data_IF_614679277792
#
_entry.id   IF_614679277792
#
_cell.length_a   1.000
_cell.length_b   1.000
_cell.length_c   1.000
_cell.angle_alpha   90.00
_cell.angle_beta   90.00
_cell.angle_gamma   90.00
#
_symmetry.space_group_name_H-M   'P 1'
#
loop_
_entity.id
_entity.type
_entity.pdbx_description
1 polymer ?
#
# COMPACT_ATOMS: atom_id res chain seq x y z
N UNK A 1 20.48 -25.15 14.02
CA UNK A 1 19.34 -24.40 14.63
C UNK A 1 18.80 -24.18 13.34
N UNK A 2 17.43 -24.63 12.61
CA UNK A 2 17.14 -23.97 11.42
C UNK A 2 16.75 -22.36 11.48
N UNK A 3 17.37 -22.13 10.91
CA UNK A 3 16.88 -20.75 10.55
C UNK A 3 16.01 -19.69 10.40
N UNK A 4 14.74 -19.69 11.08
CA UNK A 4 13.69 -19.88 11.04
C UNK A 4 13.73 -18.58 9.78
N UNK A 5 12.57 -18.46 8.65
CA UNK A 5 12.67 -16.93 8.01
C UNK A 5 11.97 -15.95 8.71
N UNK A 6 12.67 -15.14 8.17
CA UNK A 6 12.43 -13.49 9.45
C UNK A 6 10.80 -13.52 9.44
N UNK A 7 9.56 -13.78 8.13
CA UNK A 7 8.04 -13.80 7.93
C UNK A 7 7.69 -15.25 9.09
N UNK A 8 8.35 -16.18 9.31
CA UNK A 8 7.65 -17.57 10.25
C UNK A 8 8.12 -16.27 11.80
N UNK A 9 9.03 -15.88 12.17
CA UNK A 9 9.05 -15.22 13.42
C UNK A 9 7.62 -13.98 13.88
N UNK A 10 7.73 -13.32 12.70
CA UNK A 10 6.88 -12.24 12.81
C UNK A 10 5.00 -12.98 12.77
N UNK A 11 5.13 -13.77 12.27
CA UNK A 11 3.86 -14.65 11.96
C UNK A 11 3.57 -15.50 13.66
N UNK A 12 5.29 -15.54 14.46
CA UNK A 12 4.85 -16.37 16.05
C UNK A 12 4.02 -15.13 16.90
N UNK A 13 4.85 -14.09 16.07
CA UNK A 13 4.48 -12.68 17.35
C UNK A 13 2.75 -12.53 17.16
N UNK A 14 2.33 -12.26 15.62
CA UNK A 14 1.27 -12.11 15.64
C UNK A 14 0.03 -13.44 16.05
N UNK A 15 0.65 -14.44 16.33
CA UNK A 15 -0.28 -15.54 16.65
C UNK A 15 -0.53 -15.57 18.21
N UNK A 16 0.10 -14.66 19.13
CA UNK A 16 -0.86 -14.23 19.90
C UNK A 16 -1.83 -13.46 19.94
N UNK A 17 -2.21 -12.86 18.90
CA UNK A 17 -3.41 -12.35 18.71
C UNK A 17 -4.09 -12.13 17.37
N UNK A 18 -4.33 -13.48 17.16
CA UNK A 18 -4.85 -14.38 16.32
C UNK A 18 -6.32 -13.44 15.85
N UNK A 19 -6.82 -14.01 17.05
CA UNK A 19 -8.69 -13.23 17.30
C UNK A 19 -8.86 -11.75 16.31
N UNK A 20 -8.29 -10.70 16.98
CA UNK A 20 -7.66 -9.21 16.73
C UNK A 20 -7.83 -9.23 14.64
N UNK A 21 -6.75 -10.09 14.60
CA UNK A 21 -6.16 -10.18 13.45
C UNK A 21 -7.20 -11.04 12.31
N UNK A 22 -7.88 -12.21 12.91
CA UNK A 22 -9.28 -12.89 12.12
C UNK A 22 -10.21 -11.67 11.81
N UNK A 23 -10.67 -10.91 13.24
CA UNK A 23 -11.66 -10.23 12.73
C UNK A 23 -11.16 -9.07 11.63
N UNK A 24 -10.01 -8.27 11.86
CA UNK A 24 -9.61 -7.77 10.66
C UNK A 24 -10.14 -7.84 9.48
N UNK A 25 -9.09 -9.38 9.10
CA UNK A 25 -9.12 -10.20 8.06
C UNK A 25 -10.77 -10.37 7.39
N UNK A 26 -11.49 -10.59 8.51
CA UNK A 26 -13.04 -10.81 8.35
C UNK A 26 -13.62 -9.74 8.12
N UNK A 27 -13.28 -9.02 8.08
CA UNK A 27 -14.26 -7.32 8.36
C UNK A 27 -13.50 -6.29 6.90
N UNK A 28 -12.20 -7.24 6.31
CA UNK A 28 -11.77 -6.81 5.30
C UNK A 28 -12.44 -7.08 3.89
N UNK A 29 -12.82 -8.52 4.37
CA UNK A 29 -13.53 -9.56 2.58
C UNK A 29 -14.86 -8.77 3.20
N UNK A 30 -15.56 -8.61 4.17
CA UNK A 30 -16.88 -8.19 4.17
C UNK A 30 -17.04 -7.18 3.36
N UNK A 31 -15.84 -5.76 3.78
CA UNK A 31 -15.92 -4.67 3.00
C UNK A 31 -15.62 -4.52 1.44
N UNK A 32 -14.95 -5.74 1.18
CA UNK A 32 -14.56 -5.73 -0.67
C UNK A 32 -15.47 -6.67 -1.13
N UNK A 33 -16.77 -7.16 -0.37
CA UNK A 33 -17.61 -7.90 -0.68
C UNK A 33 -18.58 -6.66 -1.32
N UNK A 34 -18.55 -5.17 -0.37
CA UNK A 34 -19.56 -4.56 -0.41
C UNK A 34 -18.85 -3.42 -1.42
N UNK A 35 -17.43 -3.49 -2.21
CA UNK A 35 -16.51 -2.75 -3.14
C UNK A 35 -17.06 -3.48 -3.94
N UNK A 36 -16.67 -4.52 -4.14
CA UNK A 36 -17.02 -4.92 -5.74
C UNK A 36 -18.65 -4.93 -6.69
N UNK A 37 -19.69 -5.09 -5.32
CA UNK A 37 -21.08 -5.01 -4.92
C UNK A 37 -22.07 -3.72 -6.05
N UNK A 38 -20.92 -2.61 -5.69
CA UNK A 38 -21.12 -1.22 -6.15
C UNK A 38 -21.06 -1.15 -7.68
N UNK A 39 -20.28 -1.51 -8.23
CA UNK A 39 -20.74 -1.15 -10.46
C UNK A 39 -22.21 -1.74 -10.51
N UNK A 40 -22.71 -3.24 -9.90
CA UNK A 40 -23.55 -3.70 -10.22
C UNK A 40 -24.84 -2.87 -9.87
N UNK A 41 -24.91 -2.26 -8.34
CA UNK A 41 -26.11 -2.00 -7.89
C UNK A 41 -26.29 -0.31 -8.54
N UNK A 42 -25.14 0.49 -8.99
CA UNK A 42 -25.03 1.41 -9.97
C UNK A 42 -25.77 1.04 -11.43
N UNK A 43 -25.57 -0.44 -12.24
CA UNK A 43 -25.55 -0.41 -13.33
C UNK A 43 -27.39 -0.98 -13.10
N UNK A 44 -27.89 -1.21 -12.37
CA UNK A 44 -30.03 -1.18 -12.17
C UNK A 44 -29.81 0.06 -12.25
N UNK A 45 -29.91 0.93 -11.45
CA UNK A 45 -29.75 2.67 -11.76
C UNK A 45 -29.92 3.08 -12.95
N UNK A 46 -29.39 2.75 -13.76
CA UNK A 46 -28.66 3.48 -14.77
C UNK A 46 -29.82 2.46 -15.89
N UNK A 47 -29.58 1.56 -15.64
CA UNK A 47 -30.66 0.36 -16.80
C UNK A 47 -31.82 1.17 -16.65
N UNK A 48 -32.12 0.94 -15.24
CA UNK A 48 -33.88 1.38 -15.16
C UNK A 48 -34.02 2.61 -15.70
N UNK A 49 -33.37 3.99 -15.27
CA UNK A 49 -33.15 5.29 -15.68
C UNK A 49 -33.52 5.32 -17.38
N UNK A 50 -32.42 4.79 -18.04
CA UNK A 50 -32.31 4.57 -19.73
C UNK A 50 -33.74 3.86 -20.27
N UNK A 51 -34.12 3.00 -19.43
CA UNK A 51 -35.41 2.10 -19.64
C UNK A 51 -36.46 2.89 -20.36
N UNK A 52 -36.61 3.83 -18.71
CA UNK A 52 -37.78 4.88 -18.83
C UNK A 52 -37.73 6.09 -19.56
N UNK A 53 -36.17 6.66 -19.86
CA UNK A 53 -35.77 7.54 -21.02
C UNK A 53 -36.71 6.80 -22.35
N UNK A 54 -36.07 5.89 -23.14
CA UNK A 54 -35.81 5.52 -24.09
C UNK A 54 -37.72 4.74 -24.29
N UNK A 55 -38.25 4.49 -23.55
CA UNK A 55 -40.26 4.59 -23.42
C UNK A 55 -40.54 5.88 -23.54
N UNK A 56 -40.35 6.91 -22.90
CA UNK A 56 -40.62 8.08 -23.51
C UNK A 56 -40.10 8.79 -24.54
N UNK A 57 -39.00 8.39 -24.96
CA UNK A 57 -38.73 8.87 -26.59
C UNK A 57 -39.11 8.14 -27.33
N UNK A 58 -39.69 7.11 -27.02
CA UNK A 58 -40.29 6.48 -28.34
C UNK A 58 -42.34 6.62 -27.82
N UNK A 59 -42.71 7.58 -27.53
CA UNK A 59 -44.24 7.93 -27.31
C UNK A 59 -44.79 6.65 -25.69
N UNK A 60 -44.47 6.30 -25.20
CA UNK A 60 -45.64 4.92 -24.83
C UNK A 60 -46.34 5.90 -23.47
N UNK A 61 -47.79 5.76 -23.86
CA UNK A 61 -48.43 6.46 -22.93
C UNK A 61 -48.38 5.93 -21.52
N UNK A 62 -48.32 7.25 -20.74
CA UNK A 62 -47.74 6.82 -19.47
C UNK A 62 -46.66 6.53 -19.31
N UNK A 63 -45.37 6.72 -19.79
CA UNK A 63 -43.85 6.28 -19.75
C UNK A 63 -43.29 8.09 -18.86
N UNK A 64 -42.84 7.46 -17.56
CA UNK A 64 -42.42 8.56 -16.78
C UNK A 64 -41.12 7.76 -15.88
N UNK A 65 -40.21 8.37 -15.33
CA UNK A 65 -39.34 8.11 -14.41
C UNK A 65 -39.69 7.67 -13.64
N UNK A 66 -39.73 6.17 -12.96
CA UNK A 66 -39.79 5.39 -11.61
C UNK A 66 -38.96 6.39 -10.69
N UNK A 67 -39.45 6.97 -10.07
CA UNK A 67 -38.57 7.75 -9.08
C UNK A 67 -38.47 6.97 -7.64
N UNK A 68 -39.60 6.27 -7.59
CA UNK A 68 -39.69 5.30 -6.13
C UNK A 68 -38.25 4.01 -6.54
N UNK A 69 -38.19 3.73 -7.93
CA UNK A 69 -37.40 2.22 -7.81
C UNK A 69 -36.12 3.03 -7.62
N UNK A 70 -35.94 4.18 -8.24
CA UNK A 70 -34.27 4.99 -8.42
C UNK A 70 -34.13 5.07 -6.39
N UNK A 71 -35.26 5.69 -6.01
CA UNK A 71 -34.98 6.22 -4.88
C UNK A 71 -34.20 5.10 -3.81
N UNK A 72 -35.25 4.21 -4.17
CA UNK A 72 -35.10 2.51 -3.27
C UNK A 72 -33.41 2.32 -3.87
N UNK A 73 -32.57 2.01 -4.59
CA UNK A 73 -31.64 1.86 -5.51
C UNK A 73 -30.71 3.01 -4.73
N UNK A 74 -30.77 4.08 -5.19
CA UNK A 74 -29.91 5.03 -4.23
C UNK A 74 -29.50 5.10 -2.59
N UNK A 75 -30.94 4.30 -1.91
CA UNK A 75 -30.74 4.21 -0.30
C UNK A 75 -30.09 3.03 -0.20
N UNK A 76 -30.26 1.72 -1.04
CA UNK A 76 -29.14 0.68 -0.69
C UNK A 76 -27.53 0.77 -1.32
N UNK A 77 -27.56 1.55 -1.86
CA UNK A 77 -26.64 2.44 -2.58
C UNK A 77 -25.72 2.85 -1.20
N UNK A 78 -26.33 4.31 -0.70
CA UNK A 78 -25.79 4.45 0.80
C UNK A 78 -25.80 3.62 1.73
N UNK A 79 -26.33 2.53 1.76
CA UNK A 79 -26.72 1.82 2.63
C UNK A 79 -25.29 0.73 2.74
N UNK A 80 -25.05 0.40 1.94
CA UNK A 80 -23.69 0.11 1.22
C UNK A 80 -22.65 0.44 2.07
N UNK A 81 -22.36 1.67 1.32
CA UNK A 81 -20.97 2.48 1.11
C UNK A 81 -21.03 2.51 2.90
N UNK A 82 -22.04 2.71 3.75
CA UNK A 82 -21.89 3.02 5.29
C UNK A 82 -21.59 1.63 5.69
N UNK A 83 -21.92 0.43 4.95
CA UNK A 83 -21.23 -0.75 5.45
C UNK A 83 -19.70 -1.10 5.21
N UNK A 84 -19.70 -1.21 4.07
CA UNK A 84 -18.49 -0.51 3.98
C UNK A 84 -16.91 -0.04 4.20
N UNK A 85 -17.07 1.45 4.61
CA UNK A 85 -16.55 2.26 5.62
C UNK A 85 -16.33 1.89 6.83
N UNK A 86 -17.46 1.51 7.82
CA UNK A 86 -17.68 0.91 8.58
C UNK A 86 -16.81 -0.35 9.05
N UNK A 87 -17.34 -1.02 8.01
CA UNK A 87 -16.47 -2.86 8.15
C UNK A 87 -14.71 -2.36 7.51
N UNK A 88 -14.34 -1.35 7.00
CA UNK A 88 -12.69 -0.75 6.40
C UNK A 88 -12.80 -0.41 8.13
N UNK A 89 -12.78 0.56 8.14
CA UNK A 89 -12.55 1.33 9.56
C UNK A 89 -12.33 0.16 10.86
N UNK A 90 -13.40 -0.93 11.02
CA UNK A 90 -13.13 -1.02 12.17
C UNK A 90 -11.94 -2.79 11.61
N UNK A 91 -11.92 -3.44 10.27
CA UNK A 91 -10.31 -3.52 10.40
C UNK A 91 -9.35 -3.13 10.32
N UNK A 92 -9.50 -2.03 10.11
CA UNK A 92 -7.98 -1.03 10.47
C UNK A 92 -7.54 -0.76 11.87
N UNK A 93 -8.43 -0.88 12.82
CA UNK A 93 -9.12 -1.08 14.39
C UNK A 93 -8.21 -2.03 14.53
N UNK A 94 -8.95 -3.23 14.13
CA UNK A 94 -8.51 -4.54 14.51
C UNK A 94 -6.89 -4.77 14.76
N UNK A 95 -6.55 -4.46 13.02
CA UNK A 95 -5.17 -4.59 12.81
C UNK A 95 -4.26 -3.57 13.66
N UNK A 96 -5.00 -2.90 13.58
CA UNK A 96 -3.65 -1.70 14.69
C UNK A 96 -3.21 -2.15 15.63
N UNK A 97 -4.49 -2.39 16.66
CA UNK A 97 -4.46 -2.88 17.85
C UNK A 97 -3.38 -4.42 18.27
N UNK A 98 -3.66 -5.23 17.46
CA UNK A 98 -3.11 -6.78 17.23
C UNK A 98 -1.29 -5.81 16.80
N UNK A 99 -1.27 -4.60 15.39
CA UNK A 99 0.42 -4.88 15.49
C UNK A 99 1.08 -3.92 16.70
N UNK A 100 0.06 -3.03 16.94
CA UNK A 100 0.86 -2.29 18.13
C UNK A 100 1.08 -2.84 19.46
N UNK A 101 0.43 -3.75 20.02
CA UNK A 101 0.41 -4.58 20.92
C UNK A 101 1.33 -5.88 20.46
N UNK A 102 1.77 -5.98 19.22
CA UNK A 102 2.71 -7.03 19.02
C UNK A 102 4.14 -6.39 18.86
N UNK A 103 4.20 -5.06 19.03
CA UNK A 103 5.62 -4.08 18.61
C UNK A 103 5.60 -4.05 20.01
N UNK A 104 4.92 -3.76 20.86
CA UNK A 104 4.86 -3.26 22.32
C UNK A 104 5.82 -4.61 22.95
N UNK A 105 4.86 -5.90 22.58
CA UNK A 105 5.51 -7.47 23.12
C UNK A 105 7.41 -7.23 22.90
N UNK A 106 7.81 -6.79 21.18
CA UNK A 106 8.73 -6.77 20.76
C UNK A 106 9.69 -6.06 21.57
N UNK A 107 9.11 -4.73 21.38
CA UNK A 107 10.41 -4.10 21.81
C UNK A 107 10.28 -4.09 23.80
N UNK A 108 9.52 -4.85 24.46
CA UNK A 108 9.53 -5.38 25.97
C UNK A 108 10.90 -6.69 26.06
N UNK A 109 10.95 -7.42 25.00
CA UNK A 109 12.15 -8.44 24.31
C UNK A 109 13.30 -7.93 24.28
N UNK A 110 13.25 -6.68 23.35
CA UNK A 110 14.22 -6.44 22.81
C UNK A 110 15.16 -5.70 24.58
N UNK A 111 14.21 -4.87 25.23
CA UNK A 111 15.00 -3.99 26.29
C UNK A 111 15.31 -5.74 27.40
N UNK A 112 14.70 -6.47 27.76
CA UNK A 112 15.11 -7.39 28.27
C UNK A 112 16.31 -8.38 27.92
N UNK A 113 16.71 -8.10 26.25
CA UNK A 113 18.14 -8.64 25.81
C UNK A 113 19.14 -7.83 25.96
N UNK A 114 18.70 -6.04 25.54
CA UNK A 114 20.11 -5.15 26.34
C UNK A 114 20.24 -5.53 27.44
N UNK A 115 19.48 -5.47 28.70
CA UNK A 115 19.60 -5.89 30.10
C UNK A 115 20.15 -6.97 30.24
N UNK A 116 20.43 -7.98 29.05
CA UNK A 116 21.47 -9.06 29.96
C UNK A 116 22.76 -9.18 28.92
N UNK A 117 23.00 -8.35 27.64
CA UNK A 117 24.61 -8.29 26.70
C UNK A 117 25.55 -7.42 27.63
N UNK A 118 26.58 -8.06 27.83
CA UNK A 118 27.81 -7.68 28.32
C UNK A 118 28.13 -6.07 27.88
N UNK A 119 28.81 -5.46 28.94
CA UNK A 119 29.08 -3.95 28.57
C UNK A 119 30.18 -4.10 27.46
N UNK A 120 30.87 -5.32 27.05
CA UNK A 120 32.15 -5.30 26.14
C UNK A 120 31.26 -5.33 24.54
N UNK A 121 30.00 -5.73 24.81
CA UNK A 121 29.43 -5.20 23.33
C UNK A 121 29.15 -4.36 22.64
N UNK A 122 28.80 -3.29 23.60
CA UNK A 122 28.47 -1.68 23.44
C UNK A 122 29.69 -1.01 23.55
N UNK A 123 30.98 -1.46 23.62
CA UNK A 123 32.31 -1.31 23.09
C UNK A 123 32.57 -1.44 21.80
N UNK A 124 31.97 -2.43 21.35
CA UNK A 124 32.06 -2.95 19.64
C UNK A 124 30.93 -2.19 18.85
N UNK A 125 29.89 -1.74 19.22
CA UNK A 125 29.62 -1.52 18.28
C UNK A 125 29.02 0.01 18.92
N UNK A 126 28.59 1.05 17.93
CA UNK A 126 27.70 2.11 18.22
C UNK A 126 26.49 2.04 18.81
N UNK A 127 26.57 2.86 19.55
CA UNK A 127 25.17 3.05 20.37
C UNK A 127 23.68 3.36 19.26
N UNK A 128 24.02 4.55 18.57
CA UNK A 128 23.29 4.58 17.37
C UNK A 128 23.01 3.69 16.50
N UNK A 129 23.45 2.41 16.54
CA UNK A 129 23.10 1.40 15.91
C UNK A 129 21.96 0.72 16.57
N UNK A 130 22.36 0.27 18.26
CA UNK A 130 21.21 -0.04 18.75
C UNK A 130 20.20 0.39 18.74
N UNK A 131 20.39 1.97 18.70
CA UNK A 131 18.83 3.16 19.29
C UNK A 131 18.22 2.99 17.61
N UNK A 132 18.82 3.07 16.61
CA UNK A 132 18.19 2.94 15.06
C UNK A 132 17.54 1.82 15.26
N UNK A 133 18.13 0.77 15.50
CA UNK A 133 16.72 -0.81 15.64
C UNK A 133 15.66 -0.76 16.37
N UNK A 134 15.94 -0.17 17.76
CA UNK A 134 14.15 -0.27 18.77
C UNK A 134 13.61 0.97 18.19
N UNK A 135 14.09 1.94 17.22
CA UNK A 135 12.95 3.06 16.95
C UNK A 135 12.88 2.66 15.74
N UNK A 136 13.43 3.17 14.48
CA UNK A 136 13.67 3.16 12.71
C UNK A 136 13.10 1.52 12.34
N UNK A 137 13.81 1.10 12.73
CA UNK A 137 13.37 -0.65 12.15
C UNK A 137 12.23 -1.15 13.02
N UNK A 138 12.67 -0.99 14.02
CA UNK A 138 10.60 -1.39 14.66
C UNK A 138 9.41 -0.52 14.17
N UNK A 139 9.71 0.87 13.75
CA UNK A 139 8.53 1.27 13.42
C UNK A 139 8.10 0.92 11.87
N UNK A 140 9.74 0.79 10.91
CA UNK A 140 9.29 0.18 9.72
C UNK A 140 8.45 -1.34 9.60
N UNK A 141 8.66 -2.12 10.35
CA UNK A 141 7.97 -3.24 10.76
C UNK A 141 6.13 -3.31 10.93
N UNK A 142 6.29 -2.16 11.85
CA UNK A 142 5.21 -1.63 12.27
C UNK A 142 4.07 -1.10 11.14
N UNK A 143 4.90 -0.46 10.73
CA UNK A 143 4.08 0.57 9.11
C UNK A 143 4.01 -0.55 8.30
N UNK A 144 5.02 -1.37 7.67
CA UNK A 144 4.88 -2.60 6.39
C UNK A 144 3.48 -3.72 7.02
N UNK A 145 3.57 -4.09 8.88
CA UNK A 145 2.58 -5.17 9.29
C UNK A 145 1.32 -4.71 8.68
N UNK A 146 0.97 -3.04 9.41
CA UNK A 146 -0.31 -2.41 9.41
C UNK A 146 -0.59 -2.16 8.05
N UNK A 147 0.16 -1.66 7.08
CA UNK A 147 -0.50 -1.32 5.78
C UNK A 147 -0.23 -2.18 4.45
N UNK A 148 0.75 -2.94 4.76
CA UNK A 148 1.17 -4.07 3.30
C UNK A 148 -0.45 -5.13 3.56
N UNK A 149 -0.03 -5.64 4.97
CA UNK A 149 -1.28 -6.78 5.13
C UNK A 149 -2.21 -6.65 4.64
N UNK A 150 -3.14 -5.82 5.32
CA UNK A 150 -4.49 -5.43 4.94
C UNK A 150 -4.60 -5.23 3.77
N UNK A 151 -3.68 -4.60 2.49
CA UNK A 151 -3.45 -4.16 1.40
C UNK A 151 -3.62 -5.43 0.56
N UNK A 152 -2.92 -6.42 1.11
CA UNK A 152 -2.49 -7.49 0.34
C UNK A 152 -3.52 -8.61 0.49
N UNK A 153 -4.52 -9.01 1.81
CA UNK A 153 -5.91 -9.35 1.90
C UNK A 153 -6.79 -8.57 0.68
N UNK A 154 -6.91 -7.05 1.03
CA UNK A 154 -7.83 -6.42 0.10
C UNK A 154 -8.07 -6.71 -1.49
N UNK A 155 -6.09 -6.78 -2.19
CA UNK A 155 -6.04 -7.04 -3.39
C UNK A 155 -6.01 -8.31 -3.96
N UNK A 156 -6.01 -9.47 -3.39
CA UNK A 156 -6.40 -10.62 -3.27
C UNK A 156 -7.88 -10.98 -3.48
N UNK A 157 -8.83 -10.39 -2.24
CA UNK A 157 -10.01 -10.29 -2.32
C UNK A 157 -10.44 -9.99 -3.45
N UNK A 158 -10.35 -8.29 -3.71
CA UNK A 158 -11.00 -8.39 -4.81
C UNK A 158 -11.03 -8.52 -6.52
N UNK A 159 -9.61 -9.15 -6.09
CA UNK A 159 -9.46 -10.00 -7.71
C UNK A 159 -10.12 -10.72 -8.11
N UNK A 160 -10.62 -11.83 -6.51
CA UNK A 160 -10.88 -13.24 -6.62
C UNK A 160 -12.73 -12.38 -6.88
N UNK A 161 -13.31 -11.78 -6.29
CA UNK A 161 -14.61 -11.16 -6.37
C UNK A 161 -14.83 -10.32 -7.98
N UNK A 162 -13.87 -9.73 -8.10
CA UNK A 162 -13.99 -8.82 -9.67
C UNK A 162 -14.02 -10.00 -10.55
N UNK A 163 -12.79 -10.64 -10.60
CA UNK A 163 -13.26 -12.17 -11.61
C UNK A 163 -14.30 -13.04 -11.40
N UNK A 164 -14.64 -13.54 -10.38
CA UNK A 164 -16.19 -14.44 -9.69
C UNK A 164 -17.41 -13.43 -10.80
N UNK A 165 -17.20 -11.84 -10.42
CA UNK A 165 -18.40 -10.59 -10.65
C UNK A 165 -18.67 -10.89 -12.13
N UNK A 166 -17.34 -10.64 -12.87
CA UNK A 166 -16.91 -10.44 -14.52
C UNK A 166 -17.57 -11.42 -15.28
N UNK A 167 -17.11 -13.17 -14.95
CA UNK A 167 -17.85 -14.50 -15.10
C UNK A 167 -19.04 -14.54 -15.13
N UNK A 168 -19.61 -13.96 -14.39
CA UNK A 168 -21.11 -14.51 -13.98
C UNK A 168 -21.96 -13.52 -14.53
N UNK A 169 -21.58 -11.99 -14.97
CA UNK A 169 -21.92 -11.12 -15.51
C UNK A 169 -21.94 -11.29 -17.41
N UNK A 170 -20.83 -11.57 -17.54
CA UNK A 170 -20.26 -11.80 -19.35
C UNK A 170 -19.24 -12.84 -19.48
N UNK A 171 -19.30 -14.21 -20.12
CA UNK A 171 -18.10 -14.49 -20.11
C UNK A 171 -17.24 -13.81 -21.14
N UNK A 172 -17.64 -13.17 -22.11
CA UNK A 172 -16.65 -12.66 -23.41
C UNK A 172 -16.13 -11.01 -22.78
N UNK A 173 -16.43 -10.84 -21.70
CA UNK A 173 -16.07 -9.75 -21.02
C UNK A 173 -14.93 -9.80 -20.08
N UNK A 174 -15.03 -10.91 -19.61
CA UNK A 174 -14.03 -12.09 -18.77
C UNK A 174 -12.92 -12.30 -19.50
N UNK A 175 -12.70 -12.75 -20.56
CA UNK A 175 -12.32 -13.49 -21.56
C UNK A 175 -10.82 -11.98 -21.92
N UNK A 176 -11.78 -11.06 -21.99
CA UNK A 176 -10.84 -9.74 -22.10
C UNK A 176 -9.91 -9.01 -21.38
N UNK A 177 -10.53 -9.45 -19.59
CA UNK A 177 -10.20 -9.07 -19.10
C UNK A 177 -8.88 -9.81 -18.67
N UNK A 178 -9.40 -11.33 -18.63
CA UNK A 178 -7.50 -12.24 -18.45
C UNK A 178 -7.07 -12.01 -19.15
N UNK A 179 -6.98 -11.57 -21.07
CA UNK A 179 -5.80 -11.54 -21.60
C UNK A 179 -5.22 -10.50 -21.42
N UNK A 180 -6.20 -8.93 -20.94
CA UNK A 180 -5.04 -7.71 -20.32
C UNK A 180 -4.59 -7.59 -19.83
N UNK A 181 -4.68 -8.89 -18.39
CA UNK A 181 -3.47 -9.12 -17.66
C UNK A 181 -2.03 -9.21 -17.98
N UNK A 182 -2.27 -10.24 -18.66
CA UNK A 182 -0.14 -10.47 -19.24
C UNK A 182 -0.03 -9.31 -20.05
N UNK A 183 -0.63 -8.91 -20.88
CA UNK A 183 0.12 -7.83 -21.66
C UNK A 183 -0.09 -6.06 -21.02
N UNK A 184 -0.57 -5.99 -19.70
CA UNK A 184 -0.17 -4.94 -18.81
C UNK A 184 1.02 -5.19 -18.24
N UNK A 185 1.21 -6.64 -17.74
CA UNK A 185 2.49 -6.96 -17.16
C UNK A 185 3.38 -7.05 -17.72
N UNK A 186 3.50 -7.50 -18.84
CA UNK A 186 5.05 -7.44 -20.13
C UNK A 186 5.03 -5.72 -20.27
N UNK A 187 3.86 -5.25 -20.95
CA UNK A 187 4.25 -3.93 -21.12
C UNK A 187 4.80 -3.26 -19.47
N UNK A 188 4.51 -3.39 -18.69
CA UNK A 188 4.80 -2.48 -17.32
C UNK A 188 6.33 -3.01 -17.05
N UNK A 189 6.61 -4.61 -17.47
CA UNK A 189 8.08 -5.13 -17.24
C UNK A 189 8.74 -4.72 -17.78
N UNK A 190 8.31 -4.24 -19.62
CA UNK A 190 9.37 -3.96 -20.62
C UNK A 190 9.91 -2.17 -20.30
N UNK A 191 8.80 -1.50 -19.72
CA UNK A 191 8.64 -0.10 -19.50
C UNK A 191 9.52 -0.02 -17.97
N UNK A 192 9.58 -0.63 -16.71
CA UNK A 192 10.76 -0.83 -15.77
C UNK A 192 12.02 -1.70 -16.38
N UNK A 193 12.32 -2.53 -17.11
CA UNK A 193 13.64 -2.91 -17.54
C UNK A 193 14.39 -1.37 -18.27
N UNK A 194 13.98 -0.79 -18.86
CA UNK A 194 14.02 0.07 -19.58
C UNK A 194 14.66 1.53 -18.95
N UNK A 195 13.62 1.77 -18.04
CA UNK A 195 13.54 2.84 -17.01
C UNK A 195 14.99 2.81 -15.97
N UNK A 196 14.81 1.31 -15.34
CA UNK A 196 15.69 0.99 -14.46
C UNK A 196 17.63 1.71 -14.53
N UNK A 197 17.88 1.42 -15.85
CA UNK A 197 19.39 2.16 -15.85
C UNK A 197 19.21 3.50 -15.96
N UNK A 198 18.39 4.48 -16.49
CA UNK A 198 18.09 6.07 -16.16
C UNK A 198 17.60 5.62 -14.60
N UNK A 199 17.39 5.22 -13.55
CA UNK A 199 17.16 5.71 -12.06
C UNK A 199 18.93 5.33 -11.46
N UNK A 200 19.11 4.12 -12.07
CA UNK A 200 20.60 4.22 -11.72
C UNK A 200 21.67 4.75 -11.65
N UNK A 201 21.45 5.59 -12.88
CA UNK A 201 22.90 6.95 -13.68
C UNK A 201 22.24 8.13 -12.66
N UNK A 202 20.85 8.34 -12.53
CA UNK A 202 20.12 9.55 -11.37
C UNK A 202 20.83 9.22 -10.39
N UNK A 203 20.91 7.94 -9.84
CA UNK A 203 21.10 7.91 -8.29
C UNK A 203 22.67 7.86 -8.02
N UNK A 204 22.87 8.11 -9.05
CA UNK A 204 24.78 7.61 -9.09
C UNK A 204 25.30 9.53 -9.31
N UNK A 205 24.90 10.29 -10.27
CA UNK A 205 24.81 11.69 -9.92
C UNK A 205 24.31 12.26 -8.74
N UNK A 206 23.00 11.47 -8.08
CA UNK A 206 23.02 12.34 -7.23
C UNK A 206 24.00 11.99 -5.88
N UNK A 207 24.61 10.88 -6.13
CA UNK A 207 25.30 10.60 -4.85
C UNK A 207 27.00 11.29 -4.80
N UNK A 208 27.23 11.22 -6.37
CA UNK A 208 28.45 12.43 -6.62
C UNK A 208 28.21 13.60 -6.49
N UNK A 209 26.86 14.63 -7.08
CA UNK A 209 26.30 15.83 -6.34
C UNK A 209 26.38 15.71 -4.72
N UNK A 210 26.17 15.03 -4.00
CA UNK A 210 26.35 15.24 -2.47
C UNK A 210 27.25 15.22 -2.09
N UNK A 211 28.42 14.02 -2.67
CA UNK A 211 29.32 13.90 -2.24
C UNK A 211 30.28 15.31 -2.07
N UNK A 212 30.33 15.82 -3.55
CA UNK A 212 30.58 17.27 -3.88
C UNK A 212 30.19 18.71 -3.19
N UNK A 213 29.25 18.37 -2.76
CA UNK A 213 28.69 19.75 -2.09
C UNK A 213 29.47 19.32 -0.53
N UNK A 214 28.78 18.12 -0.16
CA UNK A 214 29.50 18.14 1.09
C UNK A 214 31.44 18.18 1.78
N UNK A 215 32.14 17.60 0.56
CA UNK A 215 33.55 18.67 0.19
C UNK A 215 33.61 19.63 -0.17
N UNK A 216 33.05 20.63 -0.45
CA UNK A 216 33.22 22.05 -0.49
C UNK A 216 32.78 22.65 0.51
N UNK A 217 31.70 22.22 1.23
CA UNK A 217 31.35 23.01 2.62
C UNK A 217 32.38 22.18 3.80
N UNK A 218 32.39 21.08 3.86
CA UNK A 218 34.00 20.38 5.05
C UNK A 218 35.03 21.70 4.34
N UNK A 219 35.46 22.05 3.07
CA UNK A 219 36.94 22.50 2.32
C UNK A 219 36.41 23.85 2.76
N UNK A 220 35.87 24.57 2.58
CA UNK A 220 35.24 26.06 2.24
C UNK A 220 36.02 27.21 2.86
N UNK A 221 36.36 26.97 3.62
CA UNK A 221 37.64 27.69 4.30
C UNK A 221 39.03 27.53 3.35
N UNK A 222 39.40 26.18 3.21
CA UNK A 222 40.61 25.98 2.29
C UNK A 222 40.11 26.71 0.70
N UNK A 223 39.12 26.27 0.00
CA UNK A 223 38.66 26.72 -1.00
C UNK A 223 39.03 28.40 -1.33
N UNK A 224 38.39 28.99 -0.13
CA UNK A 224 38.48 30.80 -0.27
C UNK A 224 39.92 30.91 -0.36
N UNK A 225 40.71 30.29 0.69
CA UNK A 225 41.84 30.92 0.58
C UNK A 225 42.59 30.71 -0.31
N UNK A 226 42.38 29.50 -1.35
CA UNK A 226 43.43 29.58 -2.34
C UNK A 226 42.63 30.08 -3.46
N UNK A 227 41.52 30.41 -3.32
CA UNK A 227 40.73 31.30 -4.51
C UNK A 227 39.98 30.78 -5.76
N UNK A 228 39.46 29.42 -5.08
CA UNK A 228 39.47 28.19 -5.97
C UNK A 228 37.82 27.87 -6.60
N UNK A 229 37.34 29.31 -6.00
CA UNK A 229 35.42 29.13 -5.95
C UNK A 229 35.41 28.86 -7.20
N UNK A 230 35.83 29.50 -8.86
CA UNK A 230 35.13 29.42 -9.93
C UNK A 230 35.62 27.93 -10.97
N UNK A 231 36.77 27.26 -10.26
CA UNK A 231 37.25 25.80 -10.85
C UNK A 231 35.84 24.98 -9.71
N UNK A 232 35.72 25.01 -8.50
CA UNK A 232 34.91 24.32 -7.93
C UNK A 232 33.51 24.63 -8.41
N UNK A 233 32.82 25.43 -9.39
CA UNK A 233 31.53 25.79 -9.83
C UNK A 233 31.82 25.13 -10.94
N UNK A 234 32.87 25.05 -11.93
CA UNK A 234 33.06 24.52 -12.99
C UNK A 234 33.12 22.85 -12.39
N UNK A 235 33.34 22.65 -12.16
CA UNK A 235 33.68 20.83 -11.46
C UNK A 235 31.84 20.55 -11.06
N UNK A 236 31.38 21.58 -10.52
CA UNK A 236 29.83 20.85 -10.20
C UNK A 236 28.94 21.13 -11.67
N UNK A 237 29.01 22.38 -12.58
CA UNK A 237 28.63 22.08 -13.65
C UNK A 237 28.59 20.80 -14.40
N UNK A 238 29.98 19.73 -14.28
CA UNK A 238 30.71 19.03 -15.19
C UNK A 238 29.58 17.87 -14.08
N UNK A 239 28.59 17.70 -13.37
CA UNK A 239 28.38 16.75 -12.67
C UNK A 239 27.03 17.00 -12.84
N UNK A 240 26.40 17.79 -12.93
CA UNK A 240 24.73 17.94 -13.56
C UNK A 240 24.52 18.22 -15.16
#
# INVERSE_FOLDING_TARGET
>A
MKQQSSLARLWSYLKAYRFSVFFAVFLKIVSVIMSVIEPFILGLAITELTSNLLAMANGVAGAGINTSYIAVILVIYLLRGLFYELGSYYSNYFMTNAVQSMIQDLRNEMSEKINRIPVSYFDKHQFGDLLGRFTSDVETVSNALQQSFLQIVNAVFTIIFVMGMVLYLNLQLAIIVILSIPVTYFGAKTILNRSQPYFKQQAAILGRMNGFVQENLTGFNVLKLFGREENSQERFEKIT
#
